data_IF_741407873479
#
_entry.id   IF_741407873479
#
_cell.length_a   1.000
_cell.length_b   1.000
_cell.length_c   1.000
_cell.angle_alpha   90.00
_cell.angle_beta   90.00
_cell.angle_gamma   90.00
#
_symmetry.space_group_name_H-M   'P 1'
#
loop_
_entity.id
_entity.type
_entity.pdbx_description
1 polymer ?
#
# COMPACT_ATOMS: atom_id res chain seq x y z
N UNK A 1 11.39 19.10 -21.93
CA UNK A 1 10.18 18.08 -21.64
C UNK A 1 9.21 17.99 -22.40
N UNK A 2 9.59 16.98 -22.94
CA UNK A 2 8.53 15.95 -23.71
C UNK A 2 6.95 16.27 -23.55
N UNK A 3 6.50 17.07 -24.43
CA UNK A 3 4.97 17.03 -24.19
C UNK A 3 4.52 16.27 -24.40
N UNK A 4 3.72 15.32 -23.68
CA UNK A 4 2.98 14.16 -24.08
C UNK A 4 1.42 14.74 -24.39
N UNK A 5 0.91 14.82 -25.66
CA UNK A 5 -0.18 14.56 -25.75
C UNK A 5 -0.73 13.56 -26.48
N UNK A 6 -1.49 12.72 -25.28
CA UNK A 6 -2.15 11.32 -25.54
C UNK A 6 -3.90 12.22 -26.41
N UNK A 7 -4.07 11.29 -27.33
CA UNK A 7 -5.36 10.92 -28.05
C UNK A 7 -6.10 10.49 -26.91
N UNK A 8 -5.68 10.17 -25.73
CA UNK A 8 -6.80 9.77 -25.16
C UNK A 8 -7.86 10.58 -24.34
N UNK A 9 -7.29 11.92 -24.23
CA UNK A 9 -7.44 12.95 -23.27
C UNK A 9 -8.93 13.14 -22.40
N UNK A 10 -9.90 12.02 -23.08
CA UNK A 10 -11.14 12.49 -22.07
C UNK A 10 -10.95 11.50 -20.86
N UNK A 11 -9.63 10.89 -19.83
CA UNK A 11 -9.98 10.14 -18.84
C UNK A 11 -9.02 10.61 -17.87
N UNK A 12 -8.79 11.79 -17.79
CA UNK A 12 -8.27 12.55 -16.31
C UNK A 12 -9.84 12.82 -15.66
N UNK A 13 -9.72 11.52 -14.82
CA UNK A 13 -10.75 11.09 -14.38
C UNK A 13 -10.42 12.08 -12.96
N UNK A 14 -11.35 13.29 -12.40
CA UNK A 14 -10.87 13.98 -11.58
C UNK A 14 -11.26 12.47 -10.44
N UNK A 15 -10.40 12.91 -10.16
CA UNK A 15 -9.98 11.88 -7.97
C UNK A 15 -10.63 12.92 -6.88
N UNK A 16 -12.01 12.71 -7.13
CA UNK A 16 -12.88 12.89 -6.08
C UNK A 16 -12.64 12.18 -5.03
N UNK A 17 -12.25 11.90 -3.61
CA UNK A 17 -11.65 11.90 -2.46
C UNK A 17 -12.61 10.39 -1.58
N UNK A 18 -12.75 9.71 -2.21
CA UNK A 18 -14.52 8.82 -2.60
C UNK A 18 -13.39 7.45 -3.12
N UNK A 19 -12.57 7.44 -3.02
CA UNK A 19 -12.09 5.31 -3.07
C UNK A 19 -12.65 4.93 -2.09
N UNK A 20 -13.35 3.91 -2.25
CA UNK A 20 -13.12 2.91 -1.26
C UNK A 20 -12.31 1.72 -2.25
N UNK A 21 -11.12 2.32 -1.80
CA UNK A 21 -10.05 1.30 -2.05
C UNK A 21 -10.06 0.36 -1.22
N UNK A 22 -10.25 -0.86 -1.38
CA UNK A 22 -10.01 -2.57 -0.95
C UNK A 22 -8.91 -1.96 0.28
N UNK A 23 -9.44 -1.40 1.22
CA UNK A 23 -8.91 -1.77 2.51
C UNK A 23 -7.30 -2.54 2.60
N UNK A 24 -5.91 -2.28 2.10
CA UNK A 24 -4.82 -2.76 2.11
C UNK A 24 -4.21 -2.61 3.47
N UNK A 25 -4.07 -3.43 4.23
CA UNK A 25 -3.08 -3.68 5.56
C UNK A 25 -4.23 -3.90 6.91
N UNK A 26 -4.22 -2.97 8.12
CA UNK A 26 -4.85 -3.20 8.79
C UNK A 26 -6.31 -2.17 8.83
N UNK A 27 -7.32 -2.82 9.13
CA UNK A 27 -8.62 -2.52 8.80
C UNK A 27 -8.85 -1.15 9.74
N UNK A 28 -9.49 -0.37 9.42
CA UNK A 28 -10.01 1.32 9.70
C UNK A 28 -9.24 1.76 10.34
N UNK A 29 -8.11 2.10 10.07
CA UNK A 29 -6.15 2.30 10.77
C UNK A 29 -6.52 3.92 9.84
N UNK A 30 -6.72 3.77 8.63
CA UNK A 30 -6.98 5.26 8.19
C UNK A 30 -8.01 6.11 8.88
N UNK A 31 -9.16 5.50 9.12
CA UNK A 31 -10.45 6.60 9.75
C UNK A 31 -10.18 6.79 11.16
N UNK A 32 -9.49 5.88 12.17
CA UNK A 32 -8.68 5.80 13.40
C UNK A 32 -7.60 6.83 13.05
N UNK A 33 -6.95 6.78 12.35
CA UNK A 33 -5.28 8.42 12.51
C UNK A 33 -6.48 9.22 12.42
N UNK A 34 -7.11 9.56 11.59
CA UNK A 34 -7.38 10.96 10.57
C UNK A 34 -8.80 11.42 11.78
N UNK A 35 -9.24 10.52 13.07
CA UNK A 35 -10.17 10.54 13.58
C UNK A 35 -9.00 10.98 14.85
N UNK A 36 -8.08 10.33 15.12
CA UNK A 36 -7.60 10.64 16.68
C UNK A 36 -6.20 11.38 16.35
N UNK A 37 -5.77 11.50 15.21
CA UNK A 37 -4.81 12.48 14.72
C UNK A 37 -4.70 13.20 13.49
N UNK A 38 -5.85 14.61 13.68
CA UNK A 38 -6.10 15.14 12.37
C UNK A 38 -4.95 16.16 11.73
N UNK A 39 -4.31 16.31 13.00
CA UNK A 39 -3.23 17.35 12.64
C UNK A 39 -1.87 16.79 12.06
N UNK A 40 -1.88 15.43 12.51
CA UNK A 40 -0.68 14.76 11.43
C UNK A 40 -0.69 14.32 9.78
N UNK A 41 -1.39 14.47 9.11
CA UNK A 41 -1.60 14.31 8.13
C UNK A 41 -1.31 15.77 7.66
N UNK A 42 -0.26 16.05 6.08
CA UNK A 42 -0.32 16.89 5.74
C UNK A 42 0.01 16.95 4.46
N UNK A 43 -0.71 17.95 3.35
CA UNK A 43 -0.54 17.59 1.89
C UNK A 43 0.58 18.73 1.57
N UNK A 44 1.28 17.99 1.16
CA UNK A 44 2.75 18.46 0.69
C UNK A 44 2.86 18.51 -0.72
N UNK A 45 3.44 19.70 -1.71
CA UNK A 45 3.65 19.55 -2.71
C UNK A 45 5.33 18.99 -3.67
N UNK A 46 5.05 18.26 -4.11
CA UNK A 46 6.28 17.24 -4.52
C UNK A 46 7.57 17.81 -4.48
N UNK A 47 8.18 19.33 -4.73
CA UNK A 47 9.25 19.99 -4.69
C UNK A 47 9.60 20.33 -3.31
N UNK A 48 8.82 19.88 -2.23
CA UNK A 48 9.29 19.70 -1.23
C UNK A 48 10.07 18.52 -0.28
N UNK A 49 10.25 17.83 -1.57
CA UNK A 49 10.81 16.51 -1.37
C UNK A 49 12.03 16.86 -2.52
N UNK A 50 12.24 17.52 -3.03
CA UNK A 50 13.59 18.33 -3.21
C UNK A 50 14.46 17.36 -2.99
N UNK A 51 15.61 17.10 -3.11
CA UNK A 51 16.81 16.54 -3.55
C UNK A 51 16.71 15.11 -1.70
N UNK A 52 15.72 14.56 -1.64
CA UNK A 52 15.50 13.67 -1.15
C UNK A 52 15.07 12.47 -1.23
N UNK A 53 15.66 11.15 -0.68
CA UNK A 53 15.71 10.09 -1.09
C UNK A 53 14.37 9.16 -0.43
N UNK A 54 13.81 8.58 -1.09
CA UNK A 54 12.56 7.98 -1.00
C UNK A 54 12.63 6.85 -2.08
N UNK A 55 11.93 5.54 -0.79
CA UNK A 55 11.59 4.28 -1.16
C UNK A 55 10.26 4.46 -1.80
N UNK A 56 9.87 3.77 -2.79
CA UNK A 56 8.63 3.36 -3.58
C UNK A 56 7.98 2.00 -3.49
N UNK A 57 7.41 1.34 -2.78
CA UNK A 57 6.71 0.35 -2.72
C UNK A 57 5.66 0.38 -4.77
N UNK A 58 6.20 -0.71 -5.40
CA UNK A 58 6.16 -0.27 -6.52
C UNK A 58 4.93 -0.59 -6.85
N UNK A 59 4.63 -2.10 -6.20
CA UNK A 59 3.30 -2.87 -6.62
C UNK A 59 1.84 -2.25 -6.19
N UNK A 60 2.04 -1.72 -5.55
CA UNK A 60 0.62 -1.10 -5.02
C UNK A 60 0.90 -0.26 -6.35
N UNK A 61 1.32 0.86 -6.73
CA UNK A 61 1.09 2.00 -7.91
C UNK A 61 1.17 0.45 -9.23
N UNK A 62 1.87 -0.04 -9.32
CA UNK A 62 1.46 -0.93 -10.75
C UNK A 62 -0.08 -1.43 -10.43
N UNK A 63 -0.32 -2.05 -9.50
CA UNK A 63 -1.93 -2.50 -9.45
C UNK A 63 -2.57 -1.19 -9.85
N UNK A 64 -2.75 -0.06 -9.29
CA UNK A 64 -3.19 0.94 -8.86
C UNK A 64 -3.88 1.14 -10.55
N UNK A 65 -2.55 1.63 -11.30
CA UNK A 65 -2.27 2.28 -12.50
C UNK A 65 -3.21 1.36 -13.70
N UNK A 66 -2.43 0.22 -13.71
CA UNK A 66 -2.93 -1.51 -14.47
C UNK A 66 -5.00 -0.88 -14.13
N UNK A 67 -5.34 -0.97 -13.29
CA UNK A 67 -6.72 -0.51 -12.78
C UNK A 67 -7.16 0.67 -13.47
N UNK A 68 -6.59 1.32 -13.61
CA UNK A 68 -6.94 2.95 -14.37
C UNK A 68 -7.00 2.09 -15.96
N UNK A 69 -5.87 1.32 -16.33
CA UNK A 69 -5.53 0.79 -17.83
C UNK A 69 -4.44 1.89 -18.65
N UNK A 70 -3.52 2.23 -17.78
CA UNK A 70 -3.07 3.39 -18.10
C UNK A 70 -1.62 3.28 -17.55
N UNK A 71 -0.98 1.82 -16.93
CA UNK A 71 0.18 1.17 -16.63
C UNK A 71 1.42 2.25 -16.80
N UNK A 72 1.80 2.12 -17.99
CA UNK A 72 2.99 2.91 -18.35
C UNK A 72 2.91 4.11 -18.36
N UNK A 73 1.93 4.71 -18.73
CA UNK A 73 1.81 6.16 -18.64
C UNK A 73 1.87 6.80 -17.59
N UNK A 74 1.14 5.88 -16.49
CA UNK A 74 0.85 6.70 -15.39
C UNK A 74 2.15 6.18 -14.68
N UNK A 75 3.24 5.47 -14.45
CA UNK A 75 4.40 5.16 -14.27
C UNK A 75 5.64 5.87 -15.40
N UNK A 76 5.54 6.27 -16.07
CA UNK A 76 6.36 7.15 -16.97
C UNK A 76 5.83 8.37 -16.32
N UNK A 77 4.87 9.17 -16.37
CA UNK A 77 4.67 10.34 -15.53
C UNK A 77 4.86 10.68 -14.45
N UNK A 78 5.19 9.76 -13.13
CA UNK A 78 5.38 9.60 -11.94
C UNK A 78 7.16 9.73 -11.71
N UNK A 79 7.99 9.16 -12.96
CA UNK A 79 9.54 9.30 -12.68
C UNK A 79 9.74 10.39 -13.56
N UNK A 80 8.70 10.94 -14.58
CA UNK A 80 8.93 12.13 -14.60
C UNK A 80 8.90 13.42 -14.05
N UNK A 81 8.04 13.34 -12.88
CA UNK A 81 7.76 14.01 -12.19
C UNK A 81 9.27 14.36 -10.97
N UNK A 82 9.20 12.91 -10.78
CA UNK A 82 10.41 12.70 -9.30
C UNK A 82 11.85 13.18 -10.46
N UNK A 83 12.14 12.92 -11.15
CA UNK A 83 13.04 13.56 -11.81
C UNK A 83 13.10 15.09 -12.18
N UNK A 84 11.85 15.73 -12.45
CA UNK A 84 11.78 17.23 -12.69
C UNK A 84 12.47 17.64 -11.24
N UNK A 85 11.36 17.37 -9.84
CA UNK A 85 11.71 17.91 -8.35
C UNK A 85 12.54 16.98 -8.02
N UNK A 86 14.07 16.50 -8.71
CA UNK A 86 14.74 15.96 -8.13
C UNK A 86 14.80 15.04 -7.19
N UNK A 87 13.69 14.15 -7.30
CA UNK A 87 13.51 13.09 -5.90
C UNK A 87 14.38 11.78 -6.64
N UNK A 88 15.17 11.62 -5.31
CA UNK A 88 15.59 10.33 -5.38
C UNK A 88 15.41 9.19 -4.83
N UNK A 89 14.56 8.41 -6.11
CA UNK A 89 13.37 7.62 -5.85
C UNK A 89 14.27 5.92 -5.86
N UNK A 90 13.97 5.19 -4.74
CA UNK A 90 14.52 3.65 -5.06
C UNK A 90 12.91 2.77 -5.43
N UNK A 91 12.47 1.98 -6.42
CA UNK A 91 11.44 1.72 -6.90
C UNK A 91 11.70 0.10 -6.22
N UNK A 92 10.93 -0.37 -5.54
CA UNK A 92 11.01 -2.30 -4.54
C UNK A 92 9.86 -2.65 -5.06
N UNK A 93 10.19 -4.26 -5.70
CA UNK A 93 9.22 -4.75 -6.44
C UNK A 93 9.12 -6.08 -5.37
N UNK A 94 8.11 -6.65 -5.27
CA UNK A 94 7.13 -7.64 -4.46
C UNK A 94 8.44 -9.03 -5.06
N UNK A 95 8.80 -9.91 -4.11
CA UNK A 95 8.67 -11.31 -4.71
C UNK A 95 7.39 -12.00 -4.26
N UNK A 96 8.25 -12.85 -3.65
CA UNK A 96 7.69 -14.27 -3.46
C UNK A 96 6.67 -13.77 -1.57
N UNK A 97 5.80 -14.03 -1.85
CA UNK A 97 4.48 -13.64 -0.73
C UNK A 97 4.99 -14.80 0.41
N UNK A 98 5.18 -14.04 1.43
CA UNK A 98 4.75 -15.03 2.28
C UNK A 98 3.82 -16.13 2.66
N UNK A 99 3.71 -17.71 3.07
CA UNK A 99 2.89 -18.67 2.83
C UNK A 99 2.03 -18.21 3.60
N UNK A 100 2.07 -17.46 5.04
CA UNK A 100 0.48 -16.90 5.62
C UNK A 100 -0.22 -16.07 4.83
N UNK A 101 0.37 -15.65 3.48
CA UNK A 101 -0.43 -14.79 2.96
C UNK A 101 -1.49 -15.70 1.67
N UNK A 102 -0.97 -17.09 1.86
CA UNK A 102 -1.90 -17.61 0.33
C UNK A 102 -3.70 -18.04 0.85
N UNK A 103 -3.94 -17.79 1.69
CA UNK A 103 -5.15 -17.76 2.03
C UNK A 103 -6.39 -16.28 1.66
N UNK A 104 -5.52 -15.44 1.56
CA UNK A 104 -5.58 -14.12 1.45
C UNK A 104 -5.86 -13.52 -0.13
N UNK A 105 -4.34 -14.24 -0.96
CA UNK A 105 -4.29 -14.14 -2.03
C UNK A 105 -5.64 -14.71 -2.57
N UNK A 106 -5.43 -16.09 -1.94
CA UNK A 106 -7.23 -16.94 -2.72
C UNK A 106 -8.52 -15.91 -2.63
N UNK A 107 -8.09 -15.73 -1.28
CA UNK A 107 -9.77 -15.34 -1.13
C UNK A 107 -9.98 -13.56 -1.89
N UNK A 108 -8.58 -12.47 -2.18
CA UNK A 108 -8.66 -11.26 -2.90
C UNK A 108 -8.80 -12.08 -4.89
N UNK A 109 -8.06 -13.31 -5.03
CA UNK A 109 -8.38 -14.00 -6.61
C UNK A 109 -9.56 -13.86 -6.54
N UNK A 110 -10.70 -14.80 -5.64
CA UNK A 110 -12.17 -15.24 -6.21
C UNK A 110 -12.64 -13.88 -6.16
N UNK A 111 -12.69 -12.57 -5.18
CA UNK A 111 -13.29 -11.33 -5.51
C UNK A 111 -12.74 -10.78 -6.79
N UNK A 112 -11.56 -10.95 -7.12
CA UNK A 112 -11.27 -10.44 -8.62
C UNK A 112 -12.50 -10.84 -9.92
N UNK A 113 -12.32 -12.57 -9.42
CA UNK A 113 -12.99 -13.32 -10.50
C UNK A 113 -14.60 -12.97 -10.55
N UNK A 114 -15.08 -12.83 -9.03
CA UNK A 114 -16.57 -12.22 -9.25
C UNK A 114 -16.92 -10.86 -9.77
N UNK A 115 -15.62 -9.83 -9.46
CA UNK A 115 -15.32 -8.45 -10.27
C UNK A 115 -15.65 -8.53 -11.80
N UNK A 116 -14.89 -9.36 -12.13
CA UNK A 116 -14.68 -9.60 -13.77
C UNK A 116 -15.94 -10.49 -14.56
N UNK A 117 -16.88 -11.08 -13.69
CA UNK A 117 -18.24 -11.64 -14.00
C UNK A 117 -19.09 -10.81 -13.95
N UNK A 118 -19.09 -9.77 -12.79
CA UNK A 118 -19.97 -8.91 -12.71
C UNK A 118 -19.90 -7.88 -14.25
N UNK A 119 -18.61 -7.64 -14.11
CA UNK A 119 -18.34 -6.66 -15.25
C UNK A 119 -18.72 -7.09 -16.81
N UNK A 120 -18.74 -8.13 -16.95
CA UNK A 120 -19.23 -8.75 -18.10
C UNK A 120 -20.46 -8.79 -18.24
N UNK A 121 -21.35 -8.92 -17.21
CA UNK A 121 -22.58 -8.63 -17.36
C UNK A 121 -23.10 -7.23 -17.69
N UNK A 122 -22.51 -6.42 -17.16
CA UNK A 122 -22.50 -5.00 -17.64
C UNK A 122 -22.32 -4.65 -18.52
N UNK A 123 -21.04 -4.93 -19.02
CA UNK A 123 -20.48 -4.98 -20.40
C UNK A 123 -21.44 -5.38 -21.73
N UNK A 124 -22.41 -6.83 -21.15
CA UNK A 124 -23.20 -7.03 -22.26
C UNK A 124 -25.07 -6.16 -22.65
N UNK A 125 -25.05 -5.49 -21.10
CA UNK A 125 -26.18 -4.75 -20.75
C UNK A 125 -25.59 -3.44 -21.71
N UNK A 126 -24.56 -2.99 -21.84
CA UNK A 126 -24.44 -1.84 -22.62
C UNK A 126 -24.21 -1.77 -23.92
N UNK A 127 -24.07 -3.25 -24.26
CA UNK A 127 -23.90 -3.38 -26.03
C UNK A 127 -25.28 -3.17 -26.37
N UNK A 128 -26.38 -3.87 -25.37
CA UNK A 128 -27.83 -3.78 -25.58
C UNK A 128 -28.66 -2.40 -25.66
N UNK A 129 -28.13 -1.63 -24.70
CA UNK A 129 -28.42 -0.16 -24.75
C UNK A 129 -27.97 0.47 -26.03
N UNK A 130 -26.82 0.44 -26.47
CA UNK A 130 -26.12 0.84 -27.66
C UNK A 130 -26.63 0.64 -29.33
N UNK A 131 -27.60 -0.50 -28.84
CA UNK A 131 -28.52 -0.80 -29.96
C UNK A 131 -29.50 -0.32 -30.00
N UNK A 132 -30.55 0.14 -29.24
CA UNK A 132 -31.47 0.85 -29.21
C UNK A 132 -31.27 2.79 -29.50
N UNK A 133 -31.53 3.10 -30.64
CA UNK A 133 -30.99 4.54 -31.14
C UNK A 133 -31.47 5.67 -30.74
N UNK A 134 -31.54 5.86 -29.51
CA UNK A 134 -32.10 6.74 -28.52
C UNK A 134 -31.12 7.24 -27.23
N UNK A 135 -30.73 8.31 -27.24
CA UNK A 135 -29.81 8.85 -26.19
C UNK A 135 -30.40 8.04 -24.81
N UNK A 136 -30.07 7.38 -23.65
CA UNK A 136 -29.88 6.74 -22.65
C UNK A 136 -29.13 7.38 -22.32
N UNK A 137 -29.70 8.19 -20.67
CA UNK A 137 -29.02 8.40 -19.64
C UNK A 137 -28.76 7.87 -18.75
N UNK A 138 -28.85 6.45 -18.64
CA UNK A 138 -28.60 5.20 -17.89
C UNK A 138 -26.90 4.61 -18.59
N UNK A 139 -26.67 4.91 -19.99
CA UNK A 139 -25.67 4.50 -20.54
C UNK A 139 -23.81 5.45 -19.91
N UNK A 140 -24.31 6.21 -19.16
CA UNK A 140 -22.80 7.23 -18.53
C UNK A 140 -22.53 6.37 -16.90
N UNK A 141 -23.91 5.97 -16.55
CA UNK A 141 -24.11 5.15 -15.12
C UNK A 141 -23.20 3.80 -15.22
N UNK A 142 -23.90 3.03 -16.55
CA UNK A 142 -23.55 1.68 -16.66
C UNK A 142 -21.88 1.89 -17.00
N UNK A 143 -21.40 2.39 -17.36
CA UNK A 143 -20.12 2.85 -18.15
C UNK A 143 -19.44 3.89 -16.68
N UNK A 144 -19.60 4.52 -16.09
CA UNK A 144 -19.10 4.78 -14.60
C UNK A 144 -19.17 3.41 -13.25
N UNK A 145 -20.21 2.54 -13.44
CA UNK A 145 -20.02 1.11 -13.04
C UNK A 145 -18.92 -0.03 -13.38
N UNK A 146 -19.17 0.00 -14.80
CA UNK A 146 -17.85 -0.79 -15.53
C UNK A 146 -16.45 -0.39 -15.16
N UNK A 147 -16.03 1.18 -14.71
CA UNK A 147 -15.27 1.48 -14.40
C UNK A 147 -14.73 1.19 -13.24
N UNK A 148 -15.47 1.51 -12.35
CA UNK A 148 -15.25 0.45 -11.03
C UNK A 148 -15.22 -0.72 -10.93
N UNK A 149 -15.65 -1.44 -11.43
CA UNK A 149 -15.73 -3.08 -11.46
C UNK A 149 -14.17 -3.65 -12.22
N UNK A 150 -13.93 -2.86 -13.17
CA UNK A 150 -12.29 -2.59 -13.84
C UNK A 150 -11.24 -2.44 -12.70
N UNK A 151 -11.42 -1.69 -11.85
CA UNK A 151 -10.37 -1.11 -10.69
C UNK A 151 -10.39 -2.60 -9.74
N UNK A 152 -11.30 -3.42 -9.77
CA UNK A 152 -11.12 -4.23 -8.93
C UNK A 152 -10.76 -5.73 -9.12
N UNK A 153 -10.99 -6.01 -10.53
CA UNK A 153 -10.20 -7.07 -11.03
C UNK A 153 -8.67 -6.66 -11.65
N UNK A 154 -7.96 -5.76 -11.81
CA UNK A 154 -7.07 -5.23 -12.27
C UNK A 154 -5.75 -6.28 -12.10
N UNK A 155 -5.21 -6.81 -12.88
CA UNK A 155 -3.97 -7.61 -13.22
C UNK A 155 -3.09 -7.63 -14.22
N UNK A 156 -1.68 -7.30 -13.56
CA UNK A 156 -0.83 -7.26 -14.47
C UNK A 156 -0.80 -8.19 -15.38
N UNK A 157 -0.22 -8.33 -16.34
CA UNK A 157 -0.01 -8.62 -17.61
C UNK A 157 1.51 -9.37 -17.88
N UNK A 158 1.82 -10.30 -18.71
CA UNK A 158 2.70 -11.24 -18.88
C UNK A 158 3.82 -9.80 -19.44
N UNK A 159 5.10 -9.62 -18.26
CA UNK A 159 5.71 -8.82 -19.58
C UNK A 159 5.68 -7.18 -18.63
N UNK A 160 4.59 -7.00 -18.45
CA UNK A 160 3.97 -5.54 -17.64
C UNK A 160 5.08 -5.31 -16.12
N UNK A 161 5.88 -6.32 -15.46
CA UNK A 161 6.76 -5.80 -14.17
C UNK A 161 8.22 -5.57 -15.06
N UNK A 162 8.58 -6.44 -16.13
CA UNK A 162 10.36 -6.18 -16.80
C UNK A 162 9.52 -4.59 -17.72
N UNK A 163 8.83 -4.48 -18.32
CA UNK A 163 8.44 -2.81 -18.70
C UNK A 163 8.67 -1.97 -17.78
N UNK A 164 7.66 -1.82 -16.52
CA UNK A 164 8.12 -0.99 -15.95
C UNK A 164 9.48 -0.66 -15.51
N UNK A 165 10.25 -1.95 -14.93
CA UNK A 165 11.34 -2.14 -14.48
C UNK A 165 12.44 -1.39 -15.89
N UNK A 166 12.17 -1.90 -16.79
CA UNK A 166 12.84 -1.21 -18.09
C UNK A 166 12.75 0.17 -18.20
N UNK A 167 11.70 0.73 -18.10
CA UNK A 167 11.29 2.07 -18.07
C UNK A 167 12.08 2.82 -17.04
N UNK A 168 11.92 2.66 -15.92
CA UNK A 168 12.61 3.23 -14.44
C UNK A 168 14.41 3.03 -14.75
N UNK A 169 14.49 2.17 -15.05
CA UNK A 169 16.22 1.89 -15.16
C UNK A 169 16.40 2.89 -16.19
N UNK A 170 16.08 2.81 -17.54
CA UNK A 170 15.97 4.33 -18.14
C UNK A 170 16.14 5.65 -17.95
N UNK A 171 14.87 6.29 -16.85
CA UNK A 171 15.39 7.05 -16.28
C UNK A 171 16.37 7.08 -15.31
N UNK A 172 17.21 6.17 -15.28
CA UNK A 172 18.18 6.01 -14.10
C UNK A 172 17.92 6.19 -12.76
N UNK A 173 16.67 5.70 -12.22
CA UNK A 173 16.11 5.33 -10.92
C UNK A 173 16.77 3.74 -10.39
N UNK A 174 17.08 3.32 -9.23
CA UNK A 174 17.41 2.29 -8.57
C UNK A 174 15.65 1.43 -8.24
N UNK A 175 15.96 -0.30 -8.72
CA UNK A 175 15.65 -1.11 -8.26
C UNK A 175 15.79 -1.98 -7.30
N UNK A 176 14.97 -2.30 -6.77
CA UNK A 176 15.57 -3.43 -5.14
C UNK A 176 14.49 -4.48 -5.78
N UNK A 177 14.19 -5.76 -6.00
CA UNK A 177 13.79 -7.15 -5.81
C UNK A 177 13.73 -7.62 -4.67
N UNK A 178 13.14 -7.37 -3.98
CA UNK A 178 12.40 -7.80 -2.49
C UNK A 178 12.41 -9.51 -2.51
N UNK A 179 13.04 -10.16 -2.08
CA UNK A 179 12.76 -11.39 -1.88
C UNK A 179 11.28 -12.05 -1.24
N UNK A 180 10.70 -10.96 -0.61
CA UNK A 180 9.14 -11.29 0.13
C UNK A 180 8.65 -10.23 -0.72
N UNK A 181 7.92 -9.07 0.77
CA UNK A 181 7.57 -8.10 0.17
C UNK A 181 8.21 -6.83 0.47
N UNK A 182 7.81 -5.88 -0.74
CA UNK A 182 8.24 -5.08 -1.19
C UNK A 182 8.16 -4.08 0.07
N UNK A 183 6.95 -3.98 1.08
CA UNK A 183 7.00 -3.01 1.88
C UNK A 183 7.30 -2.92 3.38
N UNK A 184 7.93 -4.48 3.39
CA UNK A 184 9.09 -4.23 4.55
C UNK A 184 10.44 -4.31 4.50
N UNK A 185 10.87 -4.07 2.78
CA UNK A 185 11.89 -3.63 2.28
C UNK A 185 11.86 -1.76 2.76
N UNK A 186 10.62 -1.68 2.10
CA UNK A 186 10.60 -0.20 2.27
C UNK A 186 10.70 0.49 3.61
N UNK A 187 9.91 -0.44 4.30
CA UNK A 187 9.95 0.55 5.79
C UNK A 187 11.24 0.13 6.53
N UNK A 188 12.17 -1.06 6.12
CA UNK A 188 13.35 -1.38 6.43
C UNK A 188 14.53 -0.32 6.15
N UNK A 189 14.73 0.45 4.88
CA UNK A 189 15.44 1.45 4.39
C UNK A 189 15.10 2.53 4.89
N UNK A 190 14.01 2.99 5.19
CA UNK A 190 13.77 4.17 5.84
C UNK A 190 13.57 3.91 7.59
N UNK A 191 13.52 3.00 8.29
CA UNK A 191 14.10 2.76 9.82
C UNK A 191 15.29 3.01 9.92
N UNK A 192 16.09 2.42 8.85
CA UNK A 192 18.18 2.43 8.94
C UNK A 192 18.31 4.09 8.51
N UNK A 193 17.51 4.93 7.93
CA UNK A 193 17.47 6.19 7.57
C UNK A 193 18.89 5.95 6.14
N UNK A 194 18.35 5.27 5.20
CA UNK A 194 19.09 4.81 3.87
C UNK A 194 18.06 5.67 2.86
N UNK A 195 16.84 6.17 3.21
CA UNK A 195 15.54 6.69 2.61
C UNK A 195 15.07 7.90 3.88
N UNK A 196 14.62 9.01 3.13
CA UNK A 196 13.94 9.98 4.26
C UNK A 196 12.40 9.14 4.19
N UNK A 197 11.98 8.96 3.74
CA UNK A 197 10.28 8.51 3.60
C UNK A 197 10.20 7.05 2.42
N UNK A 198 9.14 6.69 2.81
CA UNK A 198 8.35 5.75 1.98
C UNK A 198 7.48 6.27 0.96
N UNK A 199 7.45 5.46 0.44
CA UNK A 199 6.21 6.18 -0.29
C UNK A 199 4.79 5.09 -0.92
N UNK A 200 4.07 5.09 -0.12
CA UNK A 200 3.20 3.48 -0.19
C UNK A 200 1.63 3.59 0.55
N UNK A 201 0.30 3.43 -0.20
CA UNK A 201 -0.89 3.96 0.24
C UNK A 201 -1.51 2.44 1.27
N UNK A 202 -0.37 1.29 1.36
CA UNK A 202 0.01 0.72 2.52
C UNK A 202 -0.52 0.96 3.82
N UNK A 203 -0.95 0.33 4.68
CA UNK A 203 -1.96 0.88 6.33
C UNK A 203 -0.97 0.06 6.92
N UNK A 204 0.10 -1.12 6.29
CA UNK A 204 1.25 -1.63 7.67
C UNK A 204 2.55 -0.85 7.73
N UNK A 205 2.50 -0.01 6.75
CA UNK A 205 3.79 1.08 6.95
C UNK A 205 3.72 2.00 8.15
N UNK A 206 2.37 2.27 8.90
CA UNK A 206 2.41 2.55 10.20
C UNK A 206 2.86 1.51 11.43
N UNK A 207 2.59 0.79 11.10
CA UNK A 207 2.55 -1.21 11.95
C UNK A 207 4.01 -1.16 11.92
N UNK A 208 4.90 -1.11 10.91
CA UNK A 208 6.40 -1.29 10.47
C UNK A 208 7.16 -0.15 11.50
N UNK A 209 6.51 0.86 11.69
CA UNK A 209 7.02 1.65 12.43
C UNK A 209 7.80 3.08 11.29
N UNK A 210 7.67 3.44 10.57
CA UNK A 210 8.35 3.96 9.15
C UNK A 210 8.32 5.22 9.77
N UNK A 211 9.18 5.67 9.54
CA UNK A 211 9.30 7.43 10.49
C UNK A 211 8.21 8.54 9.43
N UNK A 212 9.15 8.41 8.37
CA UNK A 212 8.26 9.04 7.26
C UNK A 212 7.34 8.10 6.02
N UNK A 213 5.79 8.42 6.02
CA UNK A 213 5.07 8.02 5.36
C UNK A 213 4.86 8.68 4.19
N UNK A 214 4.67 8.70 3.05
CA UNK A 214 4.19 9.59 2.07
C UNK A 214 2.98 8.78 1.35
N UNK A 215 1.81 8.80 1.15
CA UNK A 215 0.43 8.29 0.78
C UNK A 215 -0.11 9.06 -0.71
N UNK A 216 -1.28 8.24 -1.17
CA UNK A 216 -2.14 9.38 -1.83
C UNK A 216 -1.95 10.41 -2.38
N UNK A 217 -0.45 9.41 -3.57
CA UNK A 217 0.48 10.53 -4.65
C UNK A 217 -0.71 11.21 -5.76
N UNK A 218 -0.82 12.44 -6.11
CA UNK A 218 -1.70 12.80 -7.08
C UNK A 218 -0.55 13.49 -8.16
N UNK A 219 -0.19 12.41 -9.33
CA UNK A 219 0.50 12.99 -10.53
C UNK A 219 -0.04 14.38 -11.54
N UNK A 220 -1.58 14.21 -11.33
CA UNK A 220 -2.08 15.84 -11.50
C UNK A 220 -1.83 17.10 -10.94
N UNK A 221 -1.51 17.00 -9.60
CA UNK A 221 -1.65 17.69 -8.65
C UNK A 221 -0.14 17.96 -8.13
N UNK A 222 0.63 17.17 -8.59
CA UNK A 222 2.01 16.85 -7.86
C UNK A 222 2.27 17.14 -6.74
N UNK A 223 1.42 16.30 -6.09
CA UNK A 223 1.55 16.42 -4.45
C UNK A 223 1.31 15.04 -3.78
N UNK A 224 1.54 14.83 -2.55
CA UNK A 224 1.50 14.07 -1.74
C UNK A 224 0.90 14.31 -0.10
N UNK A 225 0.43 13.11 0.86
CA UNK A 225 -0.12 13.46 2.34
C UNK A 225 0.79 12.46 2.93
N UNK A 226 2.01 13.69 3.62
CA UNK A 226 3.22 13.48 4.62
C UNK A 226 2.35 12.65 6.12
N UNK A 227 2.67 11.94 6.48
CA UNK A 227 2.63 11.34 7.98
C UNK A 227 3.70 10.95 8.50
N UNK A 228 4.35 12.07 9.90
CA UNK A 228 5.14 11.27 10.78
C UNK A 228 5.16 10.76 11.88
N UNK A 229 5.17 9.47 11.85
CA UNK A 229 4.96 8.59 12.72
C UNK A 229 4.81 8.62 14.62
N UNK A 230 6.09 9.83 14.40
CA UNK A 230 6.55 10.37 15.36
C UNK A 230 5.04 11.39 16.47
N UNK A 231 4.65 12.63 15.22
CA UNK A 231 3.58 12.80 16.10
C UNK A 231 2.52 12.29 15.75
N UNK A 232 2.20 10.82 15.05
CA UNK A 232 1.24 9.87 15.45
C UNK A 232 1.06 9.46 16.82
N UNK A 233 1.97 9.25 17.18
CA UNK A 233 2.49 8.35 18.53
C UNK A 233 2.36 9.62 19.59
N UNK A 234 2.25 10.68 19.31
CA UNK A 234 2.45 11.83 20.63
C UNK A 234 1.20 12.11 20.73
N UNK A 235 -0.05 12.27 19.38
CA UNK A 235 -0.86 12.92 19.83
C UNK A 235 -1.82 12.26 20.05
N UNK A 236 -1.53 10.04 19.99
CA UNK A 236 -2.42 9.50 20.19
C UNK A 236 -2.04 8.36 22.38
N UNK A 237 -0.75 9.48 22.49
CA UNK A 237 0.01 8.74 24.05
C UNK A 237 0.35 7.32 23.94
N UNK A 238 0.67 6.76 22.76
CA UNK A 238 1.23 5.38 22.81
C UNK A 238 2.63 5.16 22.21
N UNK A 239 3.10 4.22 22.53
CA UNK A 239 4.22 3.76 22.23
C UNK A 239 4.53 3.17 20.56
N UNK A 240 5.25 3.16 20.02
CA UNK A 240 5.58 2.00 18.71
C UNK A 240 4.95 1.12 19.27
N UNK A 241 5.10 0.23 19.84
CA UNK A 241 5.19 -1.49 20.34
C UNK A 241 3.92 -1.28 20.63
N UNK A 242 3.31 -0.47 21.73
CA UNK A 242 1.75 -0.16 22.06
C UNK A 242 0.90 -0.13 20.52
N UNK A 243 1.30 0.61 19.85
CA UNK A 243 0.50 0.98 18.41
C UNK A 243 0.11 -0.55 17.42
N UNK A 244 1.52 -1.57 17.66
CA UNK A 244 1.66 -2.32 17.15
C UNK A 244 0.96 -3.15 17.70
N UNK A 245 0.73 -3.58 18.76
CA UNK A 245 -0.39 -4.43 19.93
C UNK A 245 -1.71 -4.01 19.21
N UNK A 246 -1.98 -3.17 19.42
CA UNK A 246 -3.83 -2.47 19.08
C UNK A 246 -3.82 -2.41 17.30
N UNK A 247 -2.90 -2.70 17.08
CA UNK A 247 -3.23 -3.26 15.03
C UNK A 247 -3.28 -4.77 14.91
N UNK A 248 -2.42 -5.26 15.60
CA UNK A 248 -2.64 -6.72 15.87
C UNK A 248 -3.66 -7.29 16.46
N UNK A 249 -3.98 -6.82 17.20
CA UNK A 249 -5.49 -7.48 17.77
C UNK A 249 -6.82 -7.22 17.16
N UNK A 250 -6.42 -5.76 16.72
CA UNK A 250 -7.47 -4.97 15.64
C UNK A 250 -8.29 -6.21 14.16
N UNK A 251 -6.96 -7.07 13.85
CA UNK A 251 -6.84 -8.09 13.06
C UNK A 251 -5.95 -7.59 11.34
N UNK A 252 -5.12 -8.00 11.37
CA UNK A 252 -4.03 -7.71 9.70
C UNK A 252 -4.45 -8.96 8.58
N UNK A 253 -3.33 -8.45 7.61
CA UNK A 253 -3.29 -9.56 6.64
C UNK A 253 -2.72 -10.96 7.09
N UNK A 254 -2.01 -11.03 7.88
CA UNK A 254 -1.33 -11.98 8.67
C UNK A 254 -2.37 -12.80 9.03
N UNK A 255 -3.93 -12.61 9.46
CA UNK A 255 -4.29 -13.43 10.26
C UNK A 255 -5.20 -14.84 10.14
N UNK A 256 -4.74 -15.01 8.79
CA UNK A 256 -5.78 -15.88 7.83
C UNK A 256 -5.43 -17.42 8.37
N UNK A 257 -4.23 -17.40 8.67
CA UNK A 257 -3.19 -18.45 9.79
C UNK A 257 -3.88 -19.34 10.86
N UNK A 258 -4.61 -18.77 11.91
CA UNK A 258 -4.52 -19.20 13.24
C UNK A 258 -6.25 -19.75 13.11
N UNK A 259 -6.78 -19.72 12.45
CA UNK A 259 -8.27 -20.33 12.74
C UNK A 259 -8.62 -21.58 11.65
N UNK A 260 -8.18 -22.85 11.48
CA UNK A 260 -8.65 -23.60 10.91
C UNK A 260 -10.13 -24.15 10.80
N UNK A 261 -10.59 -23.48 10.04
CA UNK A 261 -12.39 -24.33 9.43
C UNK A 261 -12.60 -22.98 8.31
N UNK A 262 -12.68 -23.70 7.08
CA UNK A 262 -13.49 -22.71 5.94
C UNK A 262 -14.83 -22.53 6.13
N UNK A 263 -15.00 -21.57 6.17
CA UNK A 263 -16.62 -21.02 5.93
C UNK A 263 -16.89 -19.47 6.37
N UNK A 264 -16.14 -18.60 6.60
CA UNK A 264 -16.61 -17.90 7.07
C UNK A 264 -15.50 -16.10 6.61
N UNK A 265 -15.51 -15.69 5.28
CA UNK A 265 -14.44 -15.03 4.84
C UNK A 265 -13.79 -14.00 5.81
N UNK A 266 -12.87 -14.28 6.49
CA UNK A 266 -12.28 -13.07 7.09
C UNK A 266 -12.63 -12.53 8.55
N UNK A 267 -12.50 -13.55 9.09
CA UNK A 267 -12.88 -13.51 10.85
C UNK A 267 -12.36 -14.66 11.77
N UNK A 268 -11.19 -14.85 11.27
CA UNK A 268 -9.96 -15.21 11.95
C UNK A 268 -9.00 -14.25 12.63
N UNK A 269 -9.59 -12.89 12.71
CA UNK A 269 -9.15 -12.31 13.40
C UNK A 269 -9.89 -12.55 14.64
N UNK A 270 -9.16 -12.30 16.32
CA UNK A 270 -9.37 -13.04 17.33
C UNK A 270 -11.05 -12.76 17.79
N UNK A 271 -12.01 -13.15 18.26
CA UNK A 271 -13.30 -12.90 17.71
C UNK A 271 -13.45 -12.11 19.59
N UNK A 272 -12.44 -11.02 20.01
CA UNK A 272 -12.88 -10.51 20.78
C UNK A 272 -14.43 -9.65 20.16
N UNK A 273 -14.97 -10.43 20.89
CA UNK A 273 -16.59 -11.01 21.15
C UNK A 273 -16.85 -9.39 21.92
N UNK A 274 -16.77 -8.28 21.18
CA UNK A 274 -17.56 -6.65 21.55
C UNK A 274 -18.22 -7.10 20.50
N UNK A 275 -20.05 -6.16 21.14
CA UNK A 275 -20.75 -5.89 20.60
C UNK A 275 -20.68 -4.11 20.19
N UNK A 276 -19.29 -4.32 19.23
CA UNK A 276 -18.89 -2.92 18.79
C UNK A 276 -19.03 -3.06 17.08
N UNK A 277 -19.64 -2.20 16.56
CA UNK A 277 -19.61 -2.60 14.92
C UNK A 277 -18.17 -2.86 14.78
N UNK A 278 -18.08 -2.96 13.69
CA UNK A 278 -16.69 -3.65 13.10
C UNK A 278 -15.82 -2.28 12.50
N UNK A 279 -16.71 -1.08 12.28
CA UNK A 279 -15.81 0.17 11.99
C UNK A 279 -15.34 0.82 12.98
N UNK A 280 -15.90 0.02 14.64
CA UNK A 280 -15.42 1.50 15.81
C UNK A 280 -14.20 0.09 16.70
N UNK A 281 -14.05 -0.84 16.24
CA UNK A 281 -13.14 -2.15 16.49
C UNK A 281 -11.61 -1.51 17.22
N UNK A 282 -11.27 -1.08 16.19
CA UNK A 282 -9.89 -0.27 16.76
C UNK A 282 -9.69 0.54 17.49
N UNK A 283 -10.94 1.67 17.65
CA UNK A 283 -11.13 2.79 18.54
C UNK A 283 -10.99 1.92 20.02
N UNK A 284 -12.14 0.83 20.22
CA UNK A 284 -12.31 0.24 21.22
C UNK A 284 -10.96 -0.54 22.03
N UNK A 285 -10.03 -1.33 20.92
CA UNK A 285 -8.87 -1.75 21.24
C UNK A 285 -8.00 -0.23 21.48
N UNK A 286 -8.28 0.27 20.56
CA UNK A 286 -7.11 1.53 21.70
C UNK A 286 -7.34 2.23 23.10
N UNK A 287 -9.12 1.91 23.30
CA UNK A 287 -9.33 2.51 24.72
C UNK A 287 -8.68 1.38 25.81
N UNK A 288 -9.07 0.18 25.31
CA UNK A 288 -8.55 -0.71 26.15
C UNK A 288 -6.57 -0.58 26.66
N UNK A 289 -6.20 -0.16 25.22
CA UNK A 289 -4.75 -0.14 25.87
C UNK A 289 -4.39 1.14 26.56
N UNK A 290 -5.43 1.93 26.34
CA UNK A 290 -4.95 2.87 27.24
C UNK A 290 -5.31 2.65 29.01
N UNK A 291 -6.60 2.12 28.44
CA UNK A 291 -6.86 1.50 30.51
C UNK A 291 -5.57 1.08 30.75
N UNK A 292 -4.85 0.04 30.11
CA UNK A 292 -4.19 -1.09 30.07
C UNK A 292 -2.91 -0.43 31.02
N UNK A 293 -2.54 1.10 30.51
CA UNK A 293 -1.25 1.57 30.57
C UNK A 293 -1.76 2.54 32.24
N UNK A 294 -3.08 2.25 32.44
CA UNK A 294 -3.44 3.22 33.76
C UNK A 294 -3.49 2.13 35.27
N UNK A 295 -3.23 0.86 34.58
CA UNK A 295 -3.32 -0.31 35.68
C UNK A 295 -1.98 0.28 36.86
N UNK A 296 -1.61 0.10 37.92
CA UNK A 296 -0.51 0.16 39.00
C UNK A 296 0.73 -0.87 38.05
N UNK A 297 2.06 -0.18 38.47
CA UNK A 297 2.92 -1.03 38.27
C UNK A 297 2.46 -2.51 38.73
N UNK A 298 2.38 -2.65 39.61
CA UNK A 298 1.61 -4.42 40.42
C UNK A 298 0.93 -5.11 39.59
N UNK A 299 0.02 -4.40 39.19
CA UNK A 299 -0.76 -5.04 38.27
C UNK A 299 -0.38 -5.45 36.99
N UNK A 300 0.31 -4.03 36.10
CA UNK A 300 1.15 -4.56 34.99
C UNK A 300 1.80 -5.74 35.16
N UNK A 301 2.60 -5.77 35.94
CA UNK A 301 4.04 -6.88 36.20
C UNK A 301 3.03 -8.34 36.15
N UNK A 302 1.72 -8.89 37.14
CA UNK A 302 1.18 -9.91 36.57
C UNK A 302 1.05 -10.83 35.17
N UNK A 303 1.44 -9.79 34.31
CA UNK A 303 1.51 -9.76 32.76
C UNK A 303 2.68 -9.99 32.16
N UNK A 304 3.87 -9.19 32.88
CA UNK A 304 5.14 -9.09 32.13
C UNK A 304 5.76 -10.08 32.02
N UNK A 305 5.37 -10.93 32.34
CA UNK A 305 6.27 -12.68 32.10
C UNK A 305 5.41 -13.71 31.28
N UNK A 306 4.43 -13.01 30.18
CA UNK A 306 3.49 -13.49 29.48
C UNK A 306 3.37 -12.79 28.40
N UNK A 307 2.38 -12.50 28.04
CA UNK A 307 1.47 -11.97 26.47
C UNK A 307 1.83 -10.51 26.83
N UNK A 308 1.84 -9.80 28.16
CA UNK A 308 1.86 -8.76 28.40
C UNK A 308 0.26 -8.25 28.21
N UNK A 309 0.09 -6.84 27.15
CA UNK A 309 -1.06 -6.42 26.89
C UNK A 309 -2.23 -7.51 26.59
N UNK A 310 -1.71 -8.50 25.25
CA UNK A 310 -3.02 -9.88 25.16
C UNK A 310 -3.09 -10.48 26.37
N UNK A 311 -2.36 -10.97 27.06
CA UNK A 311 -2.68 -12.04 28.19
C UNK A 311 -3.85 -11.42 28.97
N UNK A 312 -3.93 -10.26 28.98
CA UNK A 312 -4.68 -8.87 29.80
C UNK A 312 -5.87 -8.97 29.55
N UNK A 313 -6.00 -8.44 28.00
CA UNK A 313 -7.40 -8.81 27.01
C UNK A 313 -7.81 -9.73 27.47
N UNK A 314 -7.33 -11.12 26.92
CA UNK A 314 -7.81 -12.15 27.24
C UNK A 314 -8.58 -12.71 28.97
N UNK A 315 -7.82 -12.70 30.02
CA UNK A 315 -8.14 -12.86 31.62
C UNK A 315 -10.06 -11.72 31.29
N UNK A 316 -9.76 -10.54 30.80
CA UNK A 316 -10.99 -9.17 30.70
C UNK A 316 -11.99 -9.99 30.28
N UNK A 317 -11.57 -10.55 28.74
CA UNK A 317 -12.93 -10.93 27.88
C UNK A 317 -13.47 -12.44 27.87
N UNK A 318 -12.41 -12.93 29.28
CA UNK A 318 -13.22 -14.42 30.16
C UNK A 318 -13.18 -15.49 28.76
N UNK A 319 -11.41 -15.34 28.11
CA UNK A 319 -11.61 -16.51 27.30
C UNK A 319 -12.07 -16.14 26.31
N UNK A 320 -11.95 -14.83 25.43
CA UNK A 320 -12.13 -14.69 24.42
C UNK A 320 -10.80 -14.75 23.20
N UNK A 321 -9.86 -14.71 23.79
CA UNK A 321 -8.66 -15.06 23.55
C UNK A 321 -7.90 -16.33 23.93
N UNK A 322 -8.48 -17.55 23.39
CA UNK A 322 -7.61 -18.85 24.11
C UNK A 322 -6.42 -18.33 24.07
N UNK A 323 -5.26 -19.15 24.82
CA UNK A 323 -4.18 -19.38 24.54
C UNK A 323 -3.18 -19.47 23.55
N UNK A 324 -4.01 -20.63 22.51
CA UNK A 324 -3.43 -20.16 21.03
C UNK A 324 -3.54 -19.08 20.20
N UNK A 325 -4.70 -17.67 20.87
CA UNK A 325 -4.85 -16.88 20.08
C UNK A 325 -3.87 -15.95 20.44
N UNK A 326 -3.42 -15.99 21.75
CA UNK A 326 -2.37 -15.06 22.24
C UNK A 326 -0.65 -15.53 21.56
N UNK A 327 -0.39 -16.65 21.82
CA UNK A 327 0.54 -17.16 20.68
C UNK A 327 0.36 -16.33 19.03
N UNK A 328 -1.02 -16.54 18.71
CA UNK A 328 -1.03 -16.31 17.00
C UNK A 328 -0.75 -14.56 17.49
N UNK A 329 -1.03 -13.87 18.22
CA UNK A 329 -0.96 -12.90 18.71
C UNK A 329 0.37 -12.40 18.20
N UNK A 330 1.49 -13.01 19.18
CA UNK A 330 2.68 -12.85 19.83
C UNK A 330 3.60 -12.63 17.99
N UNK A 331 3.27 -14.10 17.28
CA UNK A 331 3.40 -14.19 16.08
C UNK A 331 2.94 -13.52 15.07
N UNK A 332 2.54 -13.25 15.33
CA UNK A 332 1.76 -12.02 14.05
C UNK A 332 2.62 -10.91 14.21
N UNK A 333 2.63 -10.09 15.57
CA UNK A 333 3.75 -8.85 16.42
C UNK A 333 4.59 -8.73 15.45
N UNK A 334 5.89 -10.48 16.17
CA UNK A 334 7.28 -10.44 15.11
C UNK A 334 7.11 -10.29 13.44
N UNK A 335 6.03 -10.36 12.98
CA UNK A 335 6.17 -10.46 11.84
C UNK A 335 6.24 -8.89 10.98
N UNK A 336 5.78 -8.09 12.20
CA UNK A 336 6.42 -6.40 11.92
C UNK A 336 7.65 -6.00 12.33
N UNK A 337 8.32 -7.24 12.63
CA UNK A 337 9.78 -6.63 13.52
C UNK A 337 10.69 -6.77 12.59
N UNK A 338 11.32 -5.34 12.40
CA UNK A 338 11.85 -4.79 10.72
C UNK A 338 13.29 -4.92 11.35
N UNK A 339 13.42 -5.06 12.72
CA UNK A 339 14.62 -5.34 13.54
C UNK A 339 15.96 -6.67 13.43
N UNK A 340 14.81 -7.78 13.22
CA UNK A 340 15.64 -8.93 13.33
C UNK A 340 15.71 -9.56 12.12
N UNK A 341 17.41 -9.99 12.15
CA UNK A 341 17.99 -10.86 10.39
C UNK A 341 16.61 -11.11 9.57
N UNK A 342 17.50 -11.79 8.83
CA UNK A 342 16.17 -11.80 7.63
C UNK A 342 14.98 -12.88 8.17
N UNK A 343 13.92 -12.52 7.40
CA UNK A 343 12.61 -13.67 7.88
C UNK A 343 12.95 -14.82 7.68
N UNK A 344 12.67 -15.50 8.65
CA UNK A 344 12.88 -17.28 8.48
C UNK A 344 12.55 -17.78 7.33
N UNK A 345 12.51 -17.32 6.57
CA UNK A 345 11.89 -17.51 4.91
C UNK A 345 12.85 -16.95 3.90
N UNK A 346 14.06 -15.82 4.62
CA UNK A 346 15.07 -15.50 3.67
C UNK A 346 16.17 -16.85 3.67
N UNK A 347 16.03 -17.28 2.42
CA UNK A 347 17.71 -17.91 2.81
C UNK A 347 19.01 -16.82 3.08
N UNK A 348 19.76 -17.48 3.29
CA UNK A 348 21.35 -16.56 3.43
C UNK A 348 21.70 -15.29 3.18
N UNK A 349 21.15 -14.58 2.95
CA UNK A 349 21.13 -13.49 1.94
C UNK A 349 20.71 -11.96 2.49
N UNK A 350 20.97 -11.79 4.25
CA UNK A 350 20.53 -10.48 4.41
C UNK A 350 21.44 -9.29 4.23
N UNK A 351 22.72 -9.85 4.09
CA UNK A 351 24.24 -9.19 3.27
C UNK A 351 23.23 -8.43 2.14
N UNK A 352 22.22 -8.73 1.40
CA UNK A 352 21.97 -8.53 -0.25
C UNK A 352 21.13 -7.38 -0.36
N UNK A 353 20.38 -6.65 0.76
CA UNK A 353 19.60 -5.70 0.68
C UNK A 353 20.56 -4.12 0.70
N UNK A 354 21.27 -4.68 1.82
CA UNK A 354 22.45 -2.99 1.91
C UNK A 354 23.45 -3.30 1.18
N UNK A 355 23.62 -4.22 0.43
CA UNK A 355 24.45 -4.51 -0.97
C UNK A 355 23.97 -3.60 -1.78
N UNK A 356 22.97 -4.51 -2.20
CA UNK A 356 22.40 -4.05 -3.71
C UNK A 356 22.05 -2.64 -3.66
N UNK A 357 21.55 -2.22 -1.54
CA UNK A 357 21.15 -0.10 -1.94
C UNK A 357 22.49 0.18 -2.27
N UNK A 358 23.72 0.03 -1.65
CA UNK A 358 25.48 0.35 -1.84
C UNK A 358 25.56 0.39 -3.29
N UNK A 359 25.10 -0.51 -4.31
CA UNK A 359 25.57 -0.77 -5.59
C UNK A 359 25.08 0.14 -6.48
N UNK A 360 23.87 0.59 -5.93
CA UNK A 360 22.41 1.59 -6.45
C UNK A 360 23.06 3.54 -6.26
N UNK A 361 24.16 3.78 -7.01
CA UNK A 361 24.14 4.79 -7.44
C UNK A 361 23.54 5.27 -8.32
N UNK A 362 22.33 6.38 -8.03
CA UNK A 362 21.67 7.00 -8.97
C UNK A 362 22.40 7.08 -10.29
N UNK A 363 21.76 6.97 -11.21
CA UNK A 363 22.85 7.14 -12.86
C UNK A 363 21.98 8.58 -13.05
N UNK A 364 22.78 9.74 -13.33
CA UNK A 364 21.94 10.22 -13.80
C UNK A 364 21.84 10.84 -15.18
N UNK A 365 22.32 10.08 -15.68
CA UNK A 365 22.12 9.54 -17.32
C UNK A 365 20.03 8.85 -17.38
N UNK A 366 19.43 9.54 -18.42
CA UNK A 366 18.54 9.67 -18.98
C UNK A 366 18.31 9.03 -20.50
N UNK A 367 18.10 7.69 -20.33
CA UNK A 367 18.30 7.23 -21.76
C UNK A 367 16.90 7.12 -22.76
N UNK A 368 16.85 7.97 -23.06
CA UNK A 368 15.38 8.92 -23.84
C UNK A 368 15.12 7.74 -25.31
N UNK A 369 15.92 7.01 -25.44
CA UNK A 369 15.70 6.73 -26.79
C UNK A 369 14.93 5.19 -26.53
N UNK A 370 15.48 4.60 -25.03
CA UNK A 370 15.01 3.64 -24.50
C UNK A 370 13.31 3.71 -23.62
N UNK A 371 13.74 4.57 -23.24
CA UNK A 371 12.23 5.45 -23.04
C UNK A 371 11.01 5.23 -23.92
N UNK A 372 11.23 5.73 -25.13
CA UNK A 372 10.58 5.82 -26.08
C UNK A 372 10.01 4.41 -26.75
N UNK A 373 11.01 3.42 -26.34
CA UNK A 373 11.22 2.29 -26.98
C UNK A 373 9.84 1.16 -26.04
N UNK A 374 10.05 1.61 -25.04
CA UNK A 374 9.38 1.09 -24.00
C UNK A 374 7.83 1.25 -24.16
N UNK A 375 7.48 2.69 -23.95
CA UNK A 375 6.32 3.36 -24.15
C UNK A 375 5.85 3.07 -25.94
N UNK A 376 6.29 2.86 -26.94
CA UNK A 376 5.64 2.01 -27.99
C UNK A 376 5.34 1.09 -27.59
N UNK A 377 5.60 -0.36 -26.89
CA UNK A 377 4.84 -1.08 -26.84
C UNK A 377 3.22 -1.26 -26.17
N UNK A 378 2.96 0.41 -25.91
CA UNK A 378 2.00 0.17 -25.32
C UNK A 378 0.90 1.63 -25.92
N UNK A 379 1.42 1.74 -27.42
CA UNK A 379 1.13 2.47 -28.60
C UNK A 379 1.27 3.95 -28.01
N UNK A 380 1.97 4.40 -27.21
CA UNK A 380 2.44 5.57 -26.82
C UNK A 380 2.99 6.62 -28.58
N UNK A 381 2.53 7.84 -28.58
CA UNK A 381 2.26 8.33 -29.51
C UNK A 381 3.47 9.69 -28.99
N UNK A 382 4.80 10.23 -28.98
CA UNK A 382 5.60 11.19 -29.01
C UNK A 382 5.39 12.40 -30.07
N UNK A 383 5.19 13.04 -30.06
CA UNK A 383 4.86 14.37 -30.88
C UNK A 383 5.90 14.64 -30.50
N UNK A 384 7.49 15.06 -31.39
CA UNK A 384 8.68 15.52 -31.49
C UNK A 384 8.46 17.25 -32.13
N UNK A 385 7.58 17.80 -30.94
CA UNK A 385 7.76 19.84 -31.10
C UNK A 385 8.87 20.17 -31.49
N UNK A 386 9.48 20.14 -32.97
CA UNK A 386 10.63 20.52 -33.46
C UNK A 386 10.75 21.88 -33.19
N UNK A 387 9.31 22.99 -33.12
CA UNK A 387 9.29 24.13 -32.67
C UNK A 387 8.83 25.13 -31.14
N UNK A 388 9.59 24.36 -30.51
CA UNK A 388 8.73 24.65 -28.88
C UNK A 388 10.42 24.77 -28.54
N UNK A 389 10.52 26.07 -28.02
CA UNK A 389 11.86 27.08 -27.40
C UNK A 389 12.09 26.40 -25.90
N UNK A 390 11.27 25.09 -25.67
CA UNK A 390 11.87 24.01 -24.46
C UNK A 390 12.69 22.75 -24.84
N UNK A 391 13.08 23.01 -25.41
CA UNK A 391 13.82 22.17 -25.78
C UNK A 391 15.44 22.11 -24.80
N UNK A 392 15.21 20.89 -24.20
CA UNK A 392 16.38 20.78 -23.23
C UNK A 392 17.38 19.64 -24.04
#
# INVERSE_FOLDING_TARGET
>A
MLIIINIKLNRIVSWSAHHTATAMGIRNLNRFIQTKCPTTASRIHLEQLRGKKIAVDTSIYMYRFAGENALLENMYLMASLFRHYNIHAVFVFDGMPPPQKTELIESRRRKKDQAKQQYNIVADQLKQCQRTQYYNPEIAEIEETMTQLRKRFARLREGDIDNVKELLVSFGFAIIDAEGEADVVCARLAIKKRVYACLSDDTDMFVYGCPVILRHISLLNHSVVSYTMADILAEIGISQHEFKMVCVVNGTDYDAVAGGTAGTAGTAAVNVNVNVNASDRIFHIYDLMTEFKRLSPKEQKKYQDGGGFYDWIDERKKGVVNSSGVISMMTTEAMFDTSSSPSPYSGNNAGTIDQQYKQIANRDDIYKDRIMEVMKKDDFIFISDESSPYSI
#
